data_IF_765838603518
#
_entry.id   IF_765838603518
#
_cell.length_a   1.000
_cell.length_b   1.000
_cell.length_c   1.000
_cell.angle_alpha   90.00
_cell.angle_beta   90.00
_cell.angle_gamma   90.00
#
_symmetry.space_group_name_H-M   'P 1'
#
loop_
_entity.id
_entity.type
_entity.pdbx_description
1 polymer ?
#
# COMPACT_ATOMS: atom_id res chain seq x y z
N UNK A 1 -8.71 4.33 -25.86
CA UNK A 1 -7.26 3.00 -25.80
C UNK A 1 -6.66 2.68 -24.83
N UNK A 2 -7.02 1.34 -24.76
CA UNK A 2 -6.34 0.66 -23.45
C UNK A 2 -4.98 0.39 -23.99
N UNK A 3 -4.02 0.81 -23.68
CA UNK A 3 -2.73 0.16 -24.13
C UNK A 3 -2.47 -0.64 -23.34
N UNK A 4 -2.61 -2.33 -23.86
CA UNK A 4 -2.02 -3.38 -22.70
C UNK A 4 -0.42 -3.42 -22.79
N UNK A 5 -0.14 -3.79 -21.43
CA UNK A 5 1.01 -3.92 -20.80
C UNK A 5 1.27 -5.54 -20.64
N UNK A 6 2.38 -5.31 -22.06
CA UNK A 6 3.11 -6.48 -22.29
C UNK A 6 4.28 -6.88 -20.77
N UNK A 7 4.62 -7.88 -20.54
CA UNK A 7 5.46 -8.47 -19.49
C UNK A 7 6.67 -7.14 -18.88
N UNK A 8 6.55 -6.72 -18.04
CA UNK A 8 7.24 -5.88 -17.40
C UNK A 8 7.44 -4.40 -17.62
N UNK A 9 5.75 -3.67 -18.05
CA UNK A 9 5.54 -2.04 -18.29
C UNK A 9 4.62 -1.70 -17.60
N UNK A 10 5.35 -0.72 -16.93
CA UNK A 10 4.76 0.31 -16.09
C UNK A 10 3.67 0.45 -16.88
N UNK A 11 2.51 1.34 -16.16
CA UNK A 11 1.32 1.53 -16.92
C UNK A 11 0.96 2.63 -15.61
N UNK A 12 0.05 3.97 -16.74
CA UNK A 12 -0.52 4.82 -15.81
C UNK A 12 -2.08 4.41 -16.22
N UNK A 13 -3.05 4.20 -15.26
CA UNK A 13 -4.47 4.18 -15.66
C UNK A 13 -5.04 5.27 -16.26
N UNK A 14 -6.05 5.01 -16.48
CA UNK A 14 -7.24 6.66 -16.82
C UNK A 14 -7.28 7.38 -15.63
N UNK A 15 -7.15 6.94 -14.51
CA UNK A 15 -7.50 7.30 -13.52
C UNK A 15 -6.44 8.37 -12.08
N UNK A 16 -5.17 7.74 -12.78
CA UNK A 16 -4.19 8.09 -12.36
C UNK A 16 -3.16 7.04 -11.52
N UNK A 17 -3.89 5.92 -11.32
CA UNK A 17 -3.15 5.07 -10.86
C UNK A 17 -2.32 4.46 -11.43
N UNK A 18 -0.88 4.68 -11.02
CA UNK A 18 0.48 3.49 -11.75
C UNK A 18 0.32 2.21 -11.31
N UNK A 19 0.22 1.41 -12.39
CA UNK A 19 0.46 0.12 -12.30
C UNK A 19 1.81 -0.86 -12.85
N UNK A 20 1.91 -1.89 -12.65
CA UNK A 20 3.46 -2.38 -13.29
C UNK A 20 2.75 -4.22 -12.88
N UNK A 21 3.30 -4.81 -13.89
CA UNK A 21 3.47 -6.61 -13.81
C UNK A 21 5.22 -6.64 -12.67
N UNK A 22 5.19 -7.54 -11.98
CA UNK A 22 6.34 -7.65 -10.90
C UNK A 22 6.53 -9.15 -11.40
N UNK A 23 7.49 -9.67 -11.15
CA UNK A 23 7.60 -11.09 -11.06
C UNK A 23 8.11 -11.69 -9.66
N UNK A 24 7.81 -12.79 -9.10
CA UNK A 24 7.69 -12.86 -8.07
C UNK A 24 8.36 -14.72 -7.79
N UNK A 25 9.73 -14.48 -7.67
CA UNK A 25 10.45 -15.43 -7.08
C UNK A 25 10.42 -16.62 -6.16
N UNK A 26 9.51 -16.18 -5.24
CA UNK A 26 8.80 -17.11 -4.27
C UNK A 26 7.61 -17.32 -3.96
N UNK A 27 6.70 -17.07 -5.42
CA UNK A 27 5.03 -17.09 -5.76
C UNK A 27 4.94 -17.71 -7.13
N UNK A 28 4.96 -18.88 -6.96
CA UNK A 28 4.97 -19.50 -8.56
C UNK A 28 3.48 -19.07 -8.82
N UNK A 29 2.25 -19.08 -8.24
CA UNK A 29 0.67 -18.59 -8.29
C UNK A 29 0.92 -17.20 -9.03
N UNK A 30 1.33 -16.21 -8.20
CA UNK A 30 1.80 -14.76 -8.56
C UNK A 30 2.43 -14.82 -10.33
N UNK A 31 3.61 -15.50 -9.62
CA UNK A 31 4.45 -15.57 -11.08
C UNK A 31 3.59 -15.81 -12.17
N UNK A 32 3.18 -16.85 -12.22
CA UNK A 32 2.32 -17.30 -13.47
C UNK A 32 0.85 -16.35 -13.73
N UNK A 33 0.14 -16.22 -12.92
CA UNK A 33 -0.67 -15.19 -12.96
C UNK A 33 -0.16 -13.78 -13.36
N UNK A 34 0.85 -13.27 -13.33
CA UNK A 34 1.96 -12.17 -13.26
C UNK A 34 0.77 -10.91 -13.11
N UNK A 35 -0.13 -10.54 -12.07
CA UNK A 35 -1.05 -9.71 -12.01
C UNK A 35 -0.65 -8.47 -12.10
N UNK A 36 -1.57 -7.44 -12.93
CA UNK A 36 -1.31 -6.11 -12.71
C UNK A 36 -1.45 -5.75 -11.36
N UNK A 37 -0.32 -4.99 -11.19
CA UNK A 37 -0.60 -4.84 -9.50
C UNK A 37 -0.38 -3.12 -9.61
N UNK A 38 -0.88 -2.60 -8.02
CA UNK A 38 -0.95 -1.10 -7.75
C UNK A 38 -0.30 -0.78 -6.16
N UNK A 39 0.56 -0.01 -5.90
CA UNK A 39 0.83 0.43 -4.25
C UNK A 39 -0.42 0.92 -3.91
N UNK A 40 -0.90 0.53 -3.00
CA UNK A 40 -1.89 1.06 -1.86
C UNK A 40 -1.40 1.30 -0.58
N UNK A 41 -2.67 1.52 0.27
CA UNK A 41 -2.39 2.06 1.43
C UNK A 41 -3.41 1.55 2.03
N UNK A 42 -3.21 0.98 3.28
CA UNK A 42 -4.05 0.24 4.41
C UNK A 42 -3.72 1.45 5.91
N UNK A 43 -4.08 2.06 5.99
CA UNK A 43 -4.21 3.53 7.26
C UNK A 43 -2.94 3.80 6.97
N UNK A 44 -1.75 3.40 7.36
CA UNK A 44 -0.25 4.53 7.20
C UNK A 44 0.40 3.33 6.75
N UNK A 45 0.36 2.02 6.91
CA UNK A 45 1.17 0.73 5.90
C UNK A 45 0.59 0.58 4.51
N UNK A 46 1.68 0.90 3.70
CA UNK A 46 2.15 0.47 2.47
C UNK A 46 2.04 -1.10 1.94
N UNK A 47 1.40 -1.23 0.61
CA UNK A 47 1.15 -2.43 0.59
C UNK A 47 1.07 -2.67 -0.79
N UNK A 48 1.28 -3.34 -1.72
CA UNK A 48 0.50 -3.96 -3.08
C UNK A 48 -0.92 -4.87 -2.99
N UNK A 49 -1.33 -4.16 -4.37
CA UNK A 49 -2.55 -5.15 -3.96
C UNK A 49 -2.45 -5.50 -5.97
N UNK A 50 -3.61 -6.09 -6.49
CA UNK A 50 -4.23 -6.42 -7.82
C UNK A 50 -4.73 -5.15 -7.95
N UNK A 51 -4.16 -4.48 -9.37
CA UNK A 51 -4.64 -3.54 -9.51
C UNK A 51 -5.99 -2.93 -10.64
N UNK A 52 -6.01 -4.24 -11.87
CA UNK A 52 -7.04 -4.28 -12.41
C UNK A 52 -8.30 -5.34 -11.97
N UNK A 53 -9.63 -4.90 -12.04
CA UNK A 53 -11.12 -5.36 -12.20
C UNK A 53 -11.09 -6.60 -12.12
N UNK A 54 -10.43 -7.33 -13.59
CA UNK A 54 -10.78 -8.19 -13.96
C UNK A 54 -10.06 -9.82 -13.95
N UNK A 55 -8.66 -9.09 -13.15
CA UNK A 55 -7.56 -9.93 -12.24
C UNK A 55 -8.40 -10.47 -10.96
N UNK A 56 -9.24 -9.42 -10.31
CA UNK A 56 -10.12 -9.13 -8.86
C UNK A 56 -11.32 -10.39 -9.12
N UNK A 57 -11.79 -9.96 -10.16
CA UNK A 57 -12.84 -10.88 -10.21
C UNK A 57 -12.57 -12.25 -10.66
N UNK A 58 -11.65 -12.72 -11.24
CA UNK A 58 -10.62 -14.14 -11.01
C UNK A 58 -10.49 -14.97 -10.04
N UNK A 59 -10.03 -13.47 -9.16
CA UNK A 59 -9.57 -14.10 -8.28
C UNK A 59 -10.23 -14.19 -6.81
N UNK A 60 -10.85 -15.15 -6.26
CA UNK A 60 -12.01 -15.47 -5.32
C UNK A 60 -11.36 -14.86 -3.88
N UNK A 61 -10.64 -14.09 -3.53
CA UNK A 61 -10.01 -13.57 -2.29
C UNK A 61 -9.47 -11.94 -2.61
N UNK A 62 -9.15 -11.41 -1.18
CA UNK A 62 -9.08 -10.19 -0.66
C UNK A 62 -7.82 -9.36 -2.14
N UNK A 63 -7.65 -8.34 -2.91
CA UNK A 63 -6.88 -7.81 -3.73
C UNK A 63 -5.91 -7.35 -3.33
N UNK A 64 -5.71 -7.80 -1.59
CA UNK A 64 -4.16 -7.44 -1.15
C UNK A 64 -3.09 -8.74 -1.60
N UNK A 65 -2.24 -8.47 -1.66
CA UNK A 65 -0.87 -8.83 -1.91
C UNK A 65 -0.32 -9.46 -0.63
N UNK A 66 0.43 -8.10 -0.79
CA UNK A 66 1.68 -8.06 0.48
C UNK A 66 1.69 -6.75 1.20
N UNK A 67 2.46 -7.01 2.38
CA UNK A 67 2.55 -5.62 3.03
C UNK A 67 4.26 -5.24 2.86
N UNK A 68 4.31 -4.00 2.02
CA UNK A 68 5.82 -3.78 1.57
C UNK A 68 6.31 -2.84 2.84
N UNK A 69 5.38 -2.18 3.75
CA UNK A 69 6.50 -1.50 4.97
C UNK A 69 5.89 -2.55 6.19
N UNK A 70 6.92 -1.90 6.87
CA UNK A 70 6.85 -2.74 8.71
C UNK A 70 7.21 -1.46 9.53
N UNK A 71 6.60 -1.62 10.56
CA UNK A 71 6.77 -1.40 11.30
C UNK A 71 7.78 -1.52 12.29
N UNK A 72 9.40 -0.71 13.03
CA UNK A 72 10.14 -1.24 13.76
C UNK A 72 10.03 -0.50 15.04
N UNK A 73 10.19 -1.09 15.97
CA UNK A 73 9.98 -0.50 16.91
C UNK A 73 10.49 0.49 17.47
N UNK A 74 12.45 1.02 17.35
CA UNK A 74 13.21 1.70 17.79
C UNK A 74 12.57 2.90 16.55
N UNK A 75 11.79 2.95 15.03
CA UNK A 75 11.51 4.08 14.30
C UNK A 75 10.29 3.51 13.46
N UNK A 76 9.57 3.38 14.27
CA UNK A 76 7.96 2.90 13.27
C UNK A 76 7.46 3.54 12.15
N UNK A 77 7.98 4.81 12.10
CA UNK A 77 7.45 5.67 10.78
C UNK A 77 8.65 6.66 10.64
N UNK A 78 9.57 6.15 9.80
CA UNK A 78 10.58 7.01 9.55
C UNK A 78 10.48 8.35 8.79
N UNK A 79 9.14 8.99 9.23
CA UNK A 79 9.00 10.24 8.72
C UNK A 79 9.28 10.39 7.18
N UNK A 80 9.67 11.94 6.70
CA UNK A 80 9.75 12.25 5.81
C UNK A 80 10.88 12.42 5.30
N UNK A 81 11.43 12.17 3.63
CA UNK A 81 12.39 12.74 2.76
C UNK A 81 12.48 14.76 3.11
N UNK A 82 14.23 14.52 2.67
CA UNK A 82 14.03 16.41 2.69
C UNK A 82 12.72 16.95 1.35
N UNK A 83 12.49 16.10 0.25
CA UNK A 83 11.71 16.02 -0.36
C UNK A 83 10.18 15.91 -0.26
N UNK A 84 10.41 16.39 1.08
CA UNK A 84 8.80 16.14 1.74
C UNK A 84 8.33 14.46 1.51
N UNK A 85 8.60 13.60 0.82
CA UNK A 85 8.32 12.21 0.36
C UNK A 85 8.68 11.18 1.96
N UNK A 86 7.31 10.59 1.77
CA UNK A 86 6.91 9.65 3.01
C UNK A 86 7.98 7.98 3.17
N UNK A 87 8.96 8.05 4.12
CA UNK A 87 9.51 6.96 4.29
C UNK A 87 9.22 5.66 4.86
N UNK A 88 9.56 4.85 4.43
CA UNK A 88 9.34 3.62 4.89
C UNK A 88 10.27 2.58 5.45
N UNK A 89 10.29 1.60 6.20
CA UNK A 89 11.40 0.51 6.24
C UNK A 89 10.54 -0.77 5.20
N UNK A 90 11.65 -1.04 4.15
CA UNK A 90 11.04 -2.41 3.32
C UNK A 90 10.97 -3.47 3.69
N UNK A 91 10.02 -4.19 3.76
CA UNK A 91 10.50 -5.50 3.84
C UNK A 91 10.84 -6.26 2.41
N UNK A 92 11.60 -6.52 2.15
CA UNK A 92 12.30 -7.51 1.70
C UNK A 92 12.58 -9.23 1.31
N UNK A 93 12.09 -9.45 2.54
CA UNK A 93 12.41 -11.14 2.66
C UNK A 93 11.04 -11.64 2.44
N UNK A 94 10.79 -12.88 2.62
CA UNK A 94 9.85 -13.63 2.13
C UNK A 94 9.25 -13.57 1.09
N UNK A 95 7.66 -13.70 1.14
CA UNK A 95 6.94 -12.81 -0.30
C UNK A 95 7.85 -11.66 -0.78
N UNK A 96 7.92 -11.06 -0.03
CA UNK A 96 8.37 -9.57 -0.76
C UNK A 96 9.81 -9.84 -1.52
N UNK A 97 10.42 -11.20 -1.14
CA UNK A 97 11.95 -11.36 -2.18
C UNK A 97 11.99 -10.69 -3.28
N UNK A 98 13.15 -9.95 -3.61
CA UNK A 98 13.30 -9.29 -5.10
C UNK A 98 12.36 -8.18 -5.61
N UNK A 99 11.50 -7.88 -4.76
CA UNK A 99 10.41 -6.90 -5.49
C UNK A 99 11.47 -5.05 -5.23
N UNK A 100 12.18 -4.89 -4.26
CA UNK A 100 12.26 -3.67 -3.98
C UNK A 100 13.05 -3.07 -5.46
N UNK A 101 14.54 -3.85 -5.91
CA UNK A 101 14.32 -3.58 -7.54
C UNK A 101 14.15 -3.37 -8.41
N UNK A 102 12.59 -4.13 -8.29
CA UNK A 102 11.54 -4.04 -9.32
C UNK A 102 10.99 -2.60 -8.95
N UNK A 103 10.36 -2.54 -8.32
CA UNK A 103 10.06 -1.17 -7.74
C UNK A 103 10.93 0.02 -7.60
N UNK A 104 11.89 0.17 -7.54
CA UNK A 104 13.04 1.03 -8.21
C UNK A 104 13.42 1.34 -9.27
N UNK A 105 13.77 0.26 -9.93
CA UNK A 105 13.63 0.41 -11.46
C UNK A 105 12.11 1.33 -12.37
N UNK A 106 11.17 0.69 -11.37
CA UNK A 106 10.06 1.64 -12.05
C UNK A 106 9.53 2.73 -11.27
N UNK A 107 10.50 3.56 -10.74
CA UNK A 107 10.66 4.72 -9.83
C UNK A 107 9.33 4.79 -8.58
N UNK A 108 8.79 3.88 -7.80
CA UNK A 108 7.73 3.68 -7.22
C UNK A 108 8.34 3.43 -5.86
N UNK A 109 9.57 2.86 -5.64
CA UNK A 109 10.46 3.15 -4.17
C UNK A 109 11.85 3.44 -4.44
N UNK A 110 12.52 4.26 -3.34
CA UNK A 110 13.86 5.00 -3.98
C UNK A 110 14.75 4.35 -2.74
N UNK A 111 15.35 3.70 -2.54
CA UNK A 111 16.29 2.97 -1.36
C UNK A 111 17.19 4.52 -0.99
N UNK A 112 17.54 4.77 -0.03
CA UNK A 112 18.25 5.70 0.58
C UNK A 112 19.70 5.00 1.52
N UNK A 113 19.63 3.49 1.14
CA UNK A 113 21.10 3.59 1.74
C UNK A 113 21.21 2.96 3.03
N UNK A 114 20.22 3.84 3.95
CA UNK A 114 20.44 3.38 5.73
C UNK A 114 19.41 2.06 5.45
N UNK A 115 20.26 1.35 6.44
CA UNK A 115 19.52 0.05 7.20
C UNK A 115 18.84 -0.33 8.48
N UNK A 116 17.98 -0.77 9.00
CA UNK A 116 17.72 -0.93 10.51
C UNK A 116 17.43 -2.54 10.42
N UNK A 117 18.25 -2.70 11.81
CA UNK A 117 18.26 -4.72 11.89
C UNK A 117 17.13 -4.90 12.92
N UNK A 118 15.94 -5.94 12.64
CA UNK A 118 15.06 -6.34 13.48
C UNK A 118 15.05 -7.71 13.24
N UNK A 119 15.17 -8.26 14.62
CA UNK A 119 15.98 -9.23 14.73
C UNK A 119 16.93 -10.02 14.17
N UNK A 120 16.27 -11.29 13.21
CA UNK A 120 17.46 -11.55 12.00
C UNK A 120 17.35 -10.98 10.67
N UNK A 121 16.38 -10.34 10.36
CA UNK A 121 16.07 -9.53 9.21
C UNK A 121 16.84 -8.44 9.02
N UNK A 122 17.12 -7.76 8.05
CA UNK A 122 17.75 -5.95 7.73
C UNK A 122 16.93 -5.72 6.72
N UNK A 123 15.72 -4.56 7.12
CA UNK A 123 15.80 -3.66 6.10
C UNK A 123 15.96 -2.93 6.17
N UNK A 124 15.76 -2.17 4.48
CA UNK A 124 16.65 -1.00 3.38
C UNK A 124 15.33 -0.05 3.79
N UNK A 125 16.06 1.57 4.12
CA UNK A 125 15.12 2.62 4.09
C UNK A 125 14.93 2.90 2.93
N UNK A 126 13.50 3.29 2.60
CA UNK A 126 13.25 3.77 0.71
C UNK A 126 12.36 5.12 0.85
N UNK A 127 12.36 6.03 0.37
CA UNK A 127 11.51 6.59 0.34
C UNK A 127 10.11 6.35 -0.87
N UNK A 128 8.99 6.76 -0.46
CA UNK A 128 8.23 6.52 -1.79
C UNK A 128 8.38 7.75 -2.67
N UNK A 129 7.79 7.33 -4.25
CA UNK A 129 8.36 8.21 -5.11
C UNK A 129 6.97 8.52 -5.66
N UNK A 130 5.78 7.66 -5.26
CA UNK A 130 3.93 7.67 -5.98
C UNK A 130 3.17 8.63 -4.68
N UNK A 131 3.12 9.89 -5.24
CA UNK A 131 1.86 10.74 -4.95
C UNK A 131 0.48 9.67 -4.22
N UNK A 132 -0.37 10.35 -3.67
CA UNK A 132 -1.48 9.41 -3.01
C UNK A 132 -2.19 9.45 -4.85
N UNK A 133 -2.51 10.32 -5.68
CA UNK A 133 -3.33 10.08 -6.16
C UNK A 133 -2.39 9.11 -7.50
N UNK A 134 -1.66 8.35 -7.27
CA UNK A 134 -0.62 7.16 -8.21
C UNK A 134 -0.85 6.04 -7.43
N UNK A 135 -1.54 6.06 -6.23
CA UNK A 135 -1.81 5.04 -5.76
C UNK A 135 -3.32 4.20 -5.47
N UNK A 136 -3.97 3.24 -5.23
CA UNK A 136 -4.95 2.96 -5.28
C UNK A 136 -5.30 2.87 -3.60
N UNK A 137 -6.43 3.89 -3.18
CA UNK A 137 -7.02 3.88 -1.58
C UNK A 137 -7.70 2.76 -1.05
N UNK A 138 -7.82 2.32 0.21
CA UNK A 138 -8.81 1.76 0.74
C UNK A 138 -9.82 2.41 1.77
N UNK A 139 -10.88 2.41 1.38
CA UNK A 139 -12.04 2.93 2.36
C UNK A 139 -11.87 2.87 3.72
N UNK A 140 -11.38 3.23 4.22
CA UNK A 140 -10.74 3.34 6.04
C UNK A 140 -12.86 2.73 7.10
N UNK A 141 -13.85 2.29 6.20
CA UNK A 141 -15.04 2.33 7.00
C UNK A 141 -15.42 0.51 6.32
N UNK A 142 -15.66 0.66 4.95
CA UNK A 142 -16.07 -0.39 4.77
C UNK A 142 -14.91 -1.36 3.86
N UNK A 143 -13.59 -1.24 3.95
CA UNK A 143 -12.67 -1.83 3.33
C UNK A 143 -12.37 -1.98 1.94
N UNK A 144 -13.36 -1.74 1.17
CA UNK A 144 -13.30 -1.44 -0.74
C UNK A 144 -11.95 -1.09 -0.43
N UNK A 145 -11.28 -1.91 -1.85
CA UNK A 145 -10.15 -1.14 -2.40
C UNK A 145 -10.59 -0.05 -3.82
N UNK A 146 -9.91 0.84 -4.28
CA UNK A 146 -9.82 1.28 -5.47
C UNK A 146 -9.21 0.54 -6.40
N UNK A 147 -9.67 0.65 -7.94
CA UNK A 147 -8.84 -0.59 -8.71
C UNK A 147 -8.23 0.56 -10.28
N UNK A 148 -7.82 -0.06 -10.90
CA UNK A 148 -6.81 1.02 -12.32
C UNK A 148 -8.19 1.73 -12.93
N UNK A 149 -9.81 0.76 -12.86
CA UNK A 149 -10.68 1.08 -13.48
C UNK A 149 -11.51 1.94 -12.51
N UNK A 150 -11.01 2.18 -11.45
CA UNK A 150 -12.49 2.96 -10.67
C UNK A 150 -12.68 4.34 -11.08
N UNK A 151 -13.76 4.86 -11.80
CA UNK A 151 -14.06 6.04 -12.29
C UNK A 151 -14.07 7.20 -11.03
N UNK A 152 -14.86 7.18 -9.85
CA UNK A 152 -14.30 8.44 -8.87
C UNK A 152 -13.90 7.96 -8.08
N UNK A 153 -12.45 8.82 -7.95
CA UNK A 153 -11.48 8.31 -6.55
C UNK A 153 -11.98 8.38 -5.32
N UNK A 154 -11.48 8.04 -4.57
CA UNK A 154 -12.09 7.62 -3.06
C UNK A 154 -12.10 9.28 -2.20
N UNK A 155 -12.42 9.56 -1.85
CA UNK A 155 -12.34 11.22 -1.00
C UNK A 155 -11.33 10.95 -0.11
N UNK A 156 -10.73 11.63 0.56
CA UNK A 156 -9.73 11.79 1.64
C UNK A 156 -9.98 12.94 2.78
N UNK A 157 -9.54 12.57 3.62
CA UNK A 157 -10.14 13.29 4.95
C UNK A 157 -9.72 15.00 4.61
N UNK A 158 -10.13 15.90 4.40
CA UNK A 158 -9.54 17.08 4.18
C UNK A 158 -8.66 17.78 5.24
N UNK A 159 -8.76 17.10 6.61
CA UNK A 159 -7.92 17.26 7.57
C UNK A 159 -6.85 16.86 8.17
N UNK A 160 -6.48 15.42 8.17
CA UNK A 160 -5.93 14.46 8.36
C UNK A 160 -4.96 14.18 6.90
N UNK A 161 -6.08 14.59 5.58
CA UNK A 161 -5.37 13.69 4.51
C UNK A 161 -4.64 12.20 4.79
N UNK A 162 -5.27 11.40 5.79
CA UNK A 162 -4.46 10.37 5.02
C UNK A 162 -5.44 8.85 5.77
N UNK A 163 -6.79 9.31 5.57
CA UNK A 163 -7.93 8.26 5.75
C UNK A 163 -8.66 8.40 4.23
N UNK A 164 -8.65 7.52 3.63
CA UNK A 164 -9.91 7.75 2.21
C UNK A 164 -11.34 7.00 2.64
N UNK A 165 -12.20 7.23 2.00
CA UNK A 165 -13.42 6.93 1.84
C UNK A 165 -14.57 6.62 0.26
N UNK A 166 -14.89 5.88 0.13
CA UNK A 166 -15.68 5.82 -1.22
C UNK A 166 -16.71 7.21 -1.57
N UNK A 167 -17.29 7.43 0.13
CA UNK A 167 -17.94 8.38 -0.28
C UNK A 167 -18.33 9.42 1.01
N UNK A 168 -18.79 10.56 0.85
CA UNK A 168 -18.87 11.35 2.10
C UNK A 168 -19.76 10.92 3.47
N UNK A 169 -20.85 9.86 2.69
CA UNK A 169 -21.76 9.20 3.57
C UNK A 169 -20.58 8.31 4.47
N UNK A 170 -19.63 7.82 4.23
CA UNK A 170 -18.71 6.53 4.99
C UNK A 170 -17.89 7.41 5.68
N UNK A 171 -17.40 8.54 4.95
CA UNK A 171 -16.39 9.37 6.27
C UNK A 171 -17.30 9.85 7.37
N UNK A 172 -18.63 10.51 7.37
CA UNK A 172 -19.55 10.73 8.36
C UNK A 172 -19.76 9.44 9.44
N UNK A 173 -20.69 8.33 9.05
CA UNK A 173 -20.61 7.39 9.44
C UNK A 173 -19.33 6.63 10.66
N UNK A 174 -17.84 6.76 9.55
CA UNK A 174 -16.68 6.40 10.57
C UNK A 174 -16.29 7.68 11.40
N UNK A 175 -16.98 8.78 11.09
CA UNK A 175 -16.18 9.74 12.26
C UNK A 175 -15.96 10.23 13.78
N UNK A 176 -17.21 8.91 14.15
CA UNK A 176 -16.93 8.33 15.93
C UNK A 176 -15.78 8.15 16.37
N UNK A 177 -14.75 7.01 15.50
CA UNK A 177 -13.93 6.54 15.28
C UNK A 177 -12.43 7.06 14.93
N UNK A 178 -13.03 7.74 13.50
CA UNK A 178 -11.66 8.54 13.15
C UNK A 178 -11.20 9.84 13.92
N UNK A 179 -12.33 10.67 14.63
CA UNK A 179 -12.15 11.60 15.16
C UNK A 179 -10.66 11.59 15.68
N UNK A 180 -10.16 11.03 17.00
CA UNK A 180 -9.47 11.02 17.41
C UNK A 180 -8.18 10.33 17.12
N UNK A 181 -8.46 9.55 15.78
CA UNK A 181 -6.92 9.64 15.32
C UNK A 181 -6.77 10.56 14.12
N UNK A 182 -7.83 11.57 13.37
CA UNK A 182 -7.65 12.72 12.80
C UNK A 182 -6.92 13.35 13.60
N UNK A 183 -6.93 14.03 14.66
CA UNK A 183 -6.04 14.80 15.69
C UNK A 183 -4.73 14.02 16.11
N UNK A 184 -4.18 13.35 15.81
CA UNK A 184 -2.70 12.41 15.79
C UNK A 184 -1.85 12.79 14.83
N UNK A 185 -2.80 12.11 13.88
CA UNK A 185 -2.11 11.96 12.06
C UNK A 185 -1.79 13.21 11.85
N UNK A 186 -2.38 14.20 12.27
CA UNK A 186 -2.49 15.78 12.12
C UNK A 186 -0.92 16.16 12.94
N UNK A 187 -0.67 15.84 13.92
CA UNK A 187 0.20 15.89 14.57
C UNK A 187 1.75 14.93 14.47
N UNK A 188 1.22 14.05 13.36
CA UNK A 188 2.33 13.31 12.74
C UNK A 188 2.46 11.70 14.19
N UNK A 189 1.37 11.45 14.52
CA UNK A 189 1.57 10.61 15.51
C UNK A 189 0.70 9.48 14.99
N UNK A 190 1.94 8.89 13.84
CA UNK A 190 1.28 7.72 13.22
C UNK A 190 1.29 6.31 13.74
N UNK A 191 2.60 6.06 15.10
CA UNK A 191 2.63 4.75 15.91
C UNK A 191 1.61 4.57 16.58
N UNK A 192 0.76 6.11 17.35
CA UNK A 192 0.08 5.82 18.14
C UNK A 192 -1.72 5.58 17.58
N UNK A 193 -1.41 5.91 16.28
CA UNK A 193 -2.87 5.24 15.96
C UNK A 193 -2.69 3.85 14.97
N UNK A 194 -1.39 3.51 15.04
CA UNK A 194 -1.58 2.30 14.37
C UNK A 194 -1.44 1.14 15.94
N UNK A 195 -0.94 1.09 16.47
CA UNK A 195 -1.16 0.62 17.26
C UNK A 195 -2.33 0.53 18.06
N UNK A 196 -3.45 1.78 18.39
CA UNK A 196 -4.60 1.66 18.59
C UNK A 196 -5.52 0.42 17.58
N UNK A 197 -4.98 0.60 16.20
CA UNK A 197 -5.64 -0.13 15.28
C UNK A 197 -5.57 -1.70 15.87
N UNK A 198 -4.37 -2.01 16.10
CA UNK A 198 -3.91 -3.52 16.77
C UNK A 198 -4.65 -3.96 17.72
N UNK A 199 -4.54 -2.84 18.60
CA UNK A 199 -4.95 -3.15 20.22
C UNK A 199 -6.71 -3.30 19.97
N UNK A 200 -7.36 -2.39 19.03
CA UNK A 200 -8.78 -3.15 18.58
C UNK A 200 -8.84 -4.20 17.85
N UNK A 201 -7.68 -5.14 17.98
CA UNK A 201 -8.41 -6.29 16.96
C UNK A 201 -8.05 -5.88 15.63
N UNK A 202 -7.59 -5.23 14.79
CA UNK A 202 -7.71 -4.51 13.54
C UNK A 202 -6.17 -6.17 13.31
N UNK A 203 -6.53 -6.75 12.24
CA UNK A 203 -5.57 -7.41 12.05
C UNK A 203 -5.37 -6.90 10.31
N UNK A 204 -4.05 -6.65 10.02
CA UNK A 204 -3.50 -6.27 8.48
C UNK A 204 -4.09 -7.91 7.28
N UNK A 205 -4.85 -7.06 6.74
CA UNK A 205 -4.97 -7.90 5.31
C UNK A 205 -3.85 -9.10 5.38
N UNK A 206 -4.13 -10.58 5.55
CA UNK A 206 -3.05 -11.50 4.69
C UNK A 206 -3.11 -11.52 3.14
N UNK A 207 -1.97 -11.73 2.98
CA UNK A 207 -1.43 -12.50 1.64
C UNK A 207 -2.56 -14.12 1.34
N UNK A 208 -3.49 -14.35 0.34
CA UNK A 208 -4.23 -15.40 -0.11
C UNK A 208 -2.63 -16.14 0.39
N UNK A 209 -3.46 -17.05 1.80
CA UNK A 209 -2.36 -18.55 1.74
C UNK A 209 -2.59 -19.25 0.27
N UNK A 210 -1.32 -19.76 -0.58
CA UNK A 210 -1.56 -20.86 -1.18
C UNK A 210 -1.97 -21.71 -0.83
N UNK A 211 -3.65 -22.58 -1.08
CA UNK A 211 -4.03 -23.73 -0.21
C UNK A 211 -2.81 -24.44 -0.52
N UNK A 212 -2.30 -25.52 0.92
CA UNK A 212 -1.32 -26.34 0.45
C UNK A 212 -1.79 -28.00 0.20
#
# INVERSE_FOLDING_TARGET
MVVTAENGTAGTATNGVRTVRLSWPHNNELDAESPLVALGRTGDDFVLVVADQKSRDERACDPFITALSVMVNEDPFPGWSMDNRQMIWVKTYSENQGLLPQLEKEGWLRPVGSTIKQGFVTLPLAEVMLSDTEMVQRCALCEAWESSETKERFKRCSTCKRRYYCSSAHQHQHWSKHKKDCKDLVKGRLADVENRRREAGYLPPKPASPEV
#
